data_IF_150488953466
#
_entry.id   IF_150488953466
#
_cell.length_a   1.000
_cell.length_b   1.000
_cell.length_c   1.000
_cell.angle_alpha   90.00
_cell.angle_beta   90.00
_cell.angle_gamma   90.00
#
_symmetry.space_group_name_H-M   'P 1'
#
loop_
_entity.id
_entity.type
_entity.pdbx_description
1 polymer ?
#
# COMPACT_ATOMS: atom_id res chain seq x y z
N UNK A 1 27.52 33.88 22.30
CA UNK A 1 26.83 32.70 23.14
C UNK A 1 25.82 31.90 21.48
N UNK A 2 26.05 31.16 20.64
CA UNK A 2 25.28 30.51 19.64
C UNK A 2 24.04 30.22 20.14
N UNK A 3 23.23 29.63 20.60
CA UNK A 3 22.10 29.38 20.55
C UNK A 3 21.79 28.62 19.71
N UNK A 4 22.42 27.46 19.54
CA UNK A 4 22.04 25.90 18.65
C UNK A 4 20.18 25.41 18.61
N UNK A 5 19.73 26.33 18.16
CA UNK A 5 18.49 25.57 18.05
C UNK A 5 18.29 24.42 17.50
N UNK A 6 18.08 23.35 18.52
CA UNK A 6 18.05 22.40 18.49
C UNK A 6 16.81 21.80 17.74
N UNK A 7 17.11 21.61 15.94
CA UNK A 7 15.54 21.18 15.07
C UNK A 7 15.78 19.62 14.93
N UNK A 8 14.21 19.19 15.38
CA UNK A 8 13.77 18.00 14.98
C UNK A 8 13.16 17.97 13.92
N UNK A 9 12.80 16.94 12.94
CA UNK A 9 12.00 16.29 11.75
C UNK A 9 10.94 15.79 12.37
N UNK A 10 9.84 17.02 11.96
CA UNK A 10 7.95 16.37 12.01
C UNK A 10 7.69 14.99 12.63
N UNK A 11 7.98 14.36 11.53
CA UNK A 11 7.96 13.08 11.16
C UNK A 11 8.52 12.55 13.00
N UNK A 12 9.64 12.45 13.42
CA UNK A 12 10.74 11.84 14.17
C UNK A 12 9.85 12.80 15.79
N UNK A 13 9.52 13.40 15.43
CA UNK A 13 9.16 14.41 17.25
C UNK A 13 7.72 13.76 17.01
N UNK A 14 7.27 14.01 16.30
CA UNK A 14 5.85 13.08 16.23
C UNK A 14 5.63 11.89 17.33
N UNK A 15 6.37 10.70 17.14
CA UNK A 15 6.95 9.61 17.34
C UNK A 15 7.06 9.50 18.50
N UNK A 16 8.44 10.78 19.11
CA UNK A 16 9.12 10.61 20.18
C UNK A 16 8.05 10.97 21.10
N UNK A 17 7.09 11.76 20.59
CA UNK A 17 6.12 12.45 21.79
C UNK A 17 4.90 11.89 22.04
N UNK A 18 4.97 10.89 21.26
CA UNK A 18 3.85 9.76 21.19
C UNK A 18 2.40 10.03 20.77
N UNK A 19 2.44 10.71 19.64
CA UNK A 19 1.41 11.05 18.89
C UNK A 19 1.25 9.60 17.66
N UNK A 20 2.17 9.28 17.52
CA UNK A 20 2.07 8.52 16.73
C UNK A 20 2.56 6.81 16.98
N UNK A 21 2.31 5.88 16.30
CA UNK A 21 3.10 4.61 16.09
C UNK A 21 3.95 4.36 16.03
N UNK A 22 4.65 5.30 14.91
CA UNK A 22 5.64 4.66 13.98
C UNK A 22 5.89 6.11 13.35
N UNK A 23 6.90 6.14 12.56
CA UNK A 23 7.40 7.63 11.16
C UNK A 23 6.87 7.39 10.72
N UNK A 24 5.99 6.06 10.14
CA UNK A 24 5.29 5.90 8.75
C UNK A 24 4.15 6.44 9.10
N UNK A 25 3.96 6.33 10.12
CA UNK A 25 2.08 6.26 10.48
C UNK A 25 2.11 7.88 10.60
N UNK A 26 3.14 9.05 11.36
CA UNK A 26 3.37 9.96 11.24
C UNK A 26 3.54 10.46 10.38
N UNK A 27 4.21 10.43 9.25
CA UNK A 27 4.43 10.53 7.57
C UNK A 27 3.24 10.48 6.62
N UNK A 28 2.60 9.41 7.32
CA UNK A 28 0.92 9.20 6.39
C UNK A 28 0.13 10.83 6.56
N UNK A 29 0.32 11.04 8.09
CA UNK A 29 -1.16 11.87 8.62
C UNK A 29 0.11 13.22 8.06
N UNK A 30 1.18 13.38 8.49
CA UNK A 30 1.10 14.80 7.44
C UNK A 30 1.19 15.08 6.14
N UNK A 31 0.94 14.11 5.23
CA UNK A 31 1.13 13.80 4.14
C UNK A 31 -0.26 14.07 3.46
N UNK A 32 -1.55 13.47 4.51
CA UNK A 32 -3.18 13.85 4.48
C UNK A 32 -2.80 15.20 4.48
N UNK A 33 -2.46 15.94 5.63
CA UNK A 33 -2.87 17.26 5.57
C UNK A 33 -3.26 17.61 7.26
N UNK A 34 -3.48 16.53 8.18
CA UNK A 34 -3.81 16.28 9.66
C UNK A 34 -2.34 16.73 10.29
N UNK A 35 -1.52 17.64 10.15
CA UNK A 35 -1.10 18.14 10.72
C UNK A 35 -0.18 19.41 11.15
N UNK A 36 -1.02 20.34 11.63
CA UNK A 36 -0.57 21.54 11.68
C UNK A 36 0.95 21.71 12.48
N UNK A 37 1.59 22.71 12.04
CA UNK A 37 2.58 23.68 12.80
C UNK A 37 2.71 25.20 12.66
N UNK A 38 2.51 25.34 14.22
CA UNK A 38 2.10 26.83 14.14
C UNK A 38 0.91 27.24 13.60
N UNK A 39 -0.31 26.18 13.26
CA UNK A 39 -1.73 26.86 12.87
C UNK A 39 -1.20 26.43 10.96
N UNK A 40 -0.28 26.46 10.73
CA UNK A 40 -0.36 25.88 9.25
C UNK A 40 -0.63 24.75 9.25
N UNK A 41 -1.12 23.91 8.52
CA UNK A 41 -0.96 22.95 7.55
C UNK A 41 0.14 22.34 6.83
N UNK A 42 0.85 21.56 7.31
CA UNK A 42 2.33 21.26 6.39
C UNK A 42 2.46 19.28 5.81
N UNK A 43 2.62 19.40 4.78
CA UNK A 43 2.40 18.23 4.23
C UNK A 43 3.55 17.37 3.93
N UNK A 44 4.76 17.99 4.51
CA UNK A 44 6.60 18.19 4.36
C UNK A 44 6.96 17.14 5.43
N UNK A 45 7.09 15.66 5.68
CA UNK A 45 7.30 14.69 6.89
C UNK A 45 8.94 15.54 7.35
N UNK A 46 10.07 15.99 6.55
CA UNK A 46 11.19 16.69 7.38
C UNK A 46 10.95 18.22 7.45
N UNK A 47 10.02 19.06 7.55
CA UNK A 47 9.61 19.74 8.24
C UNK A 47 10.41 19.79 9.88
N UNK A 48 11.36 20.79 9.79
CA UNK A 48 12.02 21.30 11.16
C UNK A 48 11.34 21.89 11.91
N UNK A 49 11.21 21.22 13.26
CA UNK A 49 10.50 22.11 14.22
C UNK A 49 11.43 22.18 15.49
N UNK A 50 11.30 23.17 16.22
CA UNK A 50 11.67 22.81 17.51
C UNK A 50 10.88 22.70 19.04
N UNK A 51 11.47 23.10 19.84
CA UNK A 51 10.61 23.04 20.99
C UNK A 51 9.24 23.80 21.52
N UNK A 52 9.27 24.82 20.53
CA UNK A 52 8.66 26.48 20.59
C UNK A 52 7.23 26.37 19.82
N UNK A 53 7.67 25.31 18.57
CA UNK A 53 6.57 25.35 17.73
C UNK A 53 5.51 24.68 17.84
N UNK A 54 4.08 24.82 17.82
CA UNK A 54 2.87 24.42 18.39
C UNK A 54 2.38 23.00 17.38
N UNK A 55 2.60 22.19 17.68
CA UNK A 55 2.19 21.47 16.88
C UNK A 55 0.99 20.68 17.22
N UNK A 56 -0.33 20.76 16.57
CA UNK A 56 -1.54 20.63 16.18
C UNK A 56 -1.92 19.50 15.18
N UNK A 57 -2.98 18.57 15.77
CA UNK A 57 -3.38 17.20 15.10
C UNK A 57 -4.89 16.79 14.90
N UNK A 58 -4.81 17.02 13.51
CA UNK A 58 -6.36 16.71 13.19
C UNK A 58 -6.99 15.33 13.55
N UNK A 59 -7.35 14.79 14.55
CA UNK A 59 -8.25 13.83 15.10
C UNK A 59 -9.05 13.68 14.08
N UNK A 60 -10.44 14.19 13.58
CA UNK A 60 -11.36 13.82 12.59
C UNK A 60 -11.22 12.71 11.73
N UNK A 61 -10.16 12.24 11.36
CA UNK A 61 -10.10 11.31 10.27
C UNK A 61 -9.09 9.73 10.74
N UNK A 62 -9.53 8.85 10.13
CA UNK A 62 -8.82 7.55 10.52
C UNK A 62 -7.55 7.95 10.10
N UNK A 63 -6.51 7.24 10.89
CA UNK A 63 -5.18 7.35 10.23
C UNK A 63 -4.81 5.28 9.92
N UNK A 64 -4.26 5.68 8.53
CA UNK A 64 -3.97 5.00 7.97
C UNK A 64 -2.32 4.41 8.36
N UNK A 65 -2.15 3.07 8.49
CA UNK A 65 -0.76 2.95 8.75
C UNK A 65 0.19 2.71 7.68
N UNK A 66 0.10 3.51 6.03
CA UNK A 66 0.83 3.15 5.26
C UNK A 66 -0.44 4.12 4.65
N UNK A 67 0.22 5.33 3.30
CA UNK A 67 -0.34 5.59 2.24
C UNK A 67 -1.01 4.60 1.23
N UNK A 68 -0.28 3.28 1.13
CA UNK A 68 -1.20 2.41 0.45
C UNK A 68 -2.35 2.47 0.45
N UNK A 69 -2.79 2.21 1.99
CA UNK A 69 -4.49 2.04 2.36
C UNK A 69 -5.50 3.20 1.51
N UNK A 70 -4.87 4.23 1.02
CA UNK A 70 -5.49 5.03 0.33
C UNK A 70 -5.94 4.64 -0.98
N UNK A 71 -5.12 3.85 -1.89
CA UNK A 71 -5.08 3.56 -3.01
C UNK A 71 -6.13 2.27 -3.23
N UNK A 72 -6.33 1.57 -2.09
CA UNK A 72 -7.40 0.21 -1.93
C UNK A 72 -8.64 1.04 -1.90
N UNK A 73 -8.87 1.64 -0.86
CA UNK A 73 -9.95 2.43 -0.23
C UNK A 73 -10.54 3.28 -1.62
N UNK A 74 -9.39 3.69 -2.27
CA UNK A 74 -10.23 4.58 -3.44
C UNK A 74 -10.70 3.68 -4.65
N UNK A 75 -10.24 2.42 -5.03
CA UNK A 75 -10.35 1.58 -5.89
C UNK A 75 -11.93 0.73 -5.38
N UNK A 76 -11.97 0.19 -3.87
CA UNK A 76 -13.35 -0.06 -3.30
C UNK A 76 -14.10 0.54 -3.72
N UNK A 77 -13.82 2.23 -2.92
CA UNK A 77 -15.17 3.59 -2.95
C UNK A 77 -16.03 3.34 -4.61
N UNK A 78 -14.86 3.17 -5.85
CA UNK A 78 -15.16 3.48 -7.15
C UNK A 78 -15.65 2.39 -7.53
N UNK A 79 -15.65 1.16 -7.34
CA UNK A 79 -15.58 0.28 -7.90
C UNK A 79 -16.61 -0.87 -7.31
N UNK A 80 -17.32 -0.29 -5.85
CA UNK A 80 -17.99 -0.46 -4.81
C UNK A 80 -17.96 -2.53 -4.98
N UNK A 81 -16.48 -2.14 -5.09
CA UNK A 81 -16.20 -4.63 -4.77
C UNK A 81 -16.75 -4.69 -3.58
N UNK A 82 -17.65 -5.99 -3.19
CA UNK A 82 -18.28 -6.36 -2.30
C UNK A 82 -16.88 -6.92 -1.15
N UNK A 83 -16.51 -6.46 -0.05
CA UNK A 83 -15.52 -7.56 0.84
C UNK A 83 -16.42 -7.85 2.14
N UNK A 84 -17.47 -7.27 2.15
CA UNK A 84 -17.81 -7.76 3.58
C UNK A 84 -18.16 -9.24 3.64
N UNK A 85 -17.77 -9.67 4.73
CA UNK A 85 -17.69 -10.91 5.01
C UNK A 85 -16.89 -11.85 4.21
N UNK A 86 -15.55 -11.41 3.39
CA UNK A 86 -14.78 -12.28 2.54
C UNK A 86 -13.79 -12.80 2.56
N UNK A 87 -12.87 -13.75 2.70
CA UNK A 87 -11.83 -14.15 3.16
C UNK A 87 -10.66 -13.12 1.60
N UNK A 88 -10.11 -13.29 2.01
CA UNK A 88 -9.12 -11.98 1.67
C UNK A 88 -7.52 -12.31 1.21
N UNK A 89 -6.50 -12.34 0.48
CA UNK A 89 -5.66 -12.26 0.02
C UNK A 89 -4.93 -10.53 0.05
N UNK A 90 -3.72 -10.90 0.70
CA UNK A 90 -2.97 -9.02 0.40
C UNK A 90 -1.28 -9.74 0.32
N UNK A 91 -1.34 -9.32 -1.00
CA UNK A 91 0.07 -9.81 -1.25
C UNK A 91 1.15 -8.01 -1.49
N UNK A 92 2.28 -8.41 -0.70
CA UNK A 92 3.29 -7.49 -0.35
C UNK A 92 2.42 -6.52 0.95
N UNK A 93 1.99 -7.41 1.92
CA UNK A 93 1.44 -6.67 2.79
C UNK A 93 1.99 -5.41 3.90
N UNK A 94 3.29 -5.79 3.41
CA UNK A 94 4.25 -4.60 4.27
C UNK A 94 3.90 -4.17 5.82
N UNK A 95 3.61 -2.99 6.10
CA UNK A 95 3.02 -2.20 7.08
C UNK A 95 1.61 -2.47 7.24
N UNK A 96 0.71 -3.21 6.08
CA UNK A 96 -0.67 -4.00 6.40
C UNK A 96 -1.54 -2.37 6.24
N UNK A 97 -1.20 -1.58 5.13
CA UNK A 97 -2.05 -0.73 4.34
C UNK A 97 -3.44 -1.26 3.66
N UNK A 98 -3.25 -2.10 3.11
CA UNK A 98 -4.30 -2.85 2.33
C UNK A 98 -5.24 -3.92 3.10
N UNK A 99 -4.23 -4.34 3.76
CA UNK A 99 -4.87 -5.33 5.26
C UNK A 99 -5.92 -4.38 6.29
N UNK A 100 -5.56 -2.96 6.35
CA UNK A 100 -6.24 -2.23 7.11
C UNK A 100 -7.61 -1.83 6.56
N UNK A 101 -7.26 -1.69 4.96
CA UNK A 101 -8.75 -0.86 4.24
C UNK A 101 -9.63 -2.92 4.25
N UNK A 102 -9.21 -3.80 3.92
CA UNK A 102 -10.16 -5.13 3.63
C UNK A 102 -10.88 -5.22 5.11
N UNK A 103 -10.11 -4.96 6.16
CA UNK A 103 -10.59 -4.64 7.80
C UNK A 103 -11.50 -3.95 7.96
N UNK A 104 -11.10 -2.94 7.20
CA UNK A 104 -12.30 -1.67 7.35
C UNK A 104 -13.76 -1.72 6.79
N UNK A 105 -13.46 -2.17 5.26
CA UNK A 105 -15.11 -3.08 4.70
C UNK A 105 -15.30 -4.46 5.03
N UNK A 106 -14.72 -5.01 5.97
CA UNK A 106 -15.46 -6.18 6.74
C UNK A 106 -15.28 -7.17 6.16
N UNK A 107 -14.01 -7.41 5.97
CA UNK A 107 -12.97 -9.03 5.62
C UNK A 107 -13.35 -9.53 6.64
N UNK A 108 -13.77 -11.13 6.41
CA UNK A 108 -13.85 -12.02 7.34
C UNK A 108 -12.73 -12.82 8.27
N UNK A 109 -11.66 -12.65 7.02
CA UNK A 109 -10.36 -13.58 7.21
C UNK A 109 -9.29 -12.88 6.07
N UNK A 110 -8.18 -12.28 6.44
CA UNK A 110 -6.93 -11.83 5.23
C UNK A 110 -6.10 -12.64 5.97
N UNK A 111 -5.36 -13.41 5.03
CA UNK A 111 -4.13 -13.83 4.79
C UNK A 111 -2.91 -12.74 3.92
N UNK A 112 -2.25 -12.01 5.16
CA UNK A 112 -1.58 -10.48 4.55
C UNK A 112 0.19 -11.39 4.47
N UNK A 113 0.50 -11.38 3.65
CA UNK A 113 1.93 -12.20 2.50
C UNK A 113 2.82 -11.32 2.35
N UNK A 114 4.25 -11.41 3.08
CA UNK A 114 4.78 -10.64 2.74
C UNK A 114 6.39 -11.20 3.00
N UNK A 115 7.43 -11.16 2.11
CA UNK A 115 8.63 -11.27 2.35
C UNK A 115 9.93 -11.41 2.94
N UNK A 116 9.02 -9.86 3.83
CA UNK A 116 9.93 -8.99 4.80
C UNK A 116 9.37 -9.34 5.92
N UNK A 117 10.02 -8.87 7.37
CA UNK A 117 9.80 -9.20 8.61
C UNK A 117 9.65 -8.57 9.72
N UNK A 118 8.72 -8.27 10.46
CA UNK A 118 7.95 -7.78 11.38
C UNK A 118 7.43 -6.45 10.85
N UNK A 119 6.98 -6.31 9.27
CA UNK A 119 7.11 -4.78 9.08
C UNK A 119 5.61 -4.66 9.35
N UNK A 120 4.56 -5.33 9.69
CA UNK A 120 3.35 -5.18 9.62
C UNK A 120 2.97 -4.44 11.55
N UNK A 121 1.99 -3.32 11.44
CA UNK A 121 1.81 -2.77 12.39
C UNK A 121 1.04 -3.53 13.25
N UNK A 122 1.87 -3.63 14.93
CA UNK A 122 1.10 -4.39 15.76
C UNK A 122 -0.29 -4.63 16.52
N UNK A 123 -0.67 -2.79 15.79
CA UNK A 123 -2.51 -3.52 16.03
C UNK A 123 -3.18 -4.24 14.92
N UNK A 124 -2.74 -4.67 13.66
CA UNK A 124 -3.23 -5.02 12.22
C UNK A 124 -2.37 -6.74 13.40
N UNK A 125 -1.51 -7.19 13.49
CA UNK A 125 -1.30 -8.54 14.07
C UNK A 125 -1.67 -8.99 14.94
N UNK A 126 -2.26 -7.90 15.71
CA UNK A 126 -3.42 -8.21 16.43
C UNK A 126 -4.77 -9.10 16.59
N UNK A 127 -5.08 -8.32 15.13
CA UNK A 127 -6.23 -9.11 15.06
C UNK A 127 -6.71 -10.09 14.58
N UNK A 128 -7.94 -10.85 14.90
CA UNK A 128 -8.10 -12.45 14.94
C UNK A 128 -8.36 -12.98 13.55
N UNK A 129 -8.96 -11.44 12.59
CA UNK A 129 -9.41 -11.40 11.60
C UNK A 129 -8.06 -11.71 10.64
N UNK A 130 -6.94 -11.54 11.13
CA UNK A 130 -5.24 -11.04 10.30
C UNK A 130 -4.60 -12.59 10.46
N UNK A 131 -4.10 -13.06 9.70
CA UNK A 131 -3.18 -14.15 9.40
C UNK A 131 -2.01 -13.50 9.00
N UNK A 132 -1.18 -13.39 9.51
CA UNK A 132 -0.02 -12.93 8.97
C UNK A 132 1.11 -13.83 8.64
N UNK A 133 1.24 -13.51 7.83
CA UNK A 133 3.25 -14.49 6.68
C UNK A 133 3.78 -13.81 6.57
N UNK A 134 4.53 -13.38 7.20
CA UNK A 134 5.81 -12.90 7.09
C UNK A 134 7.35 -14.26 6.40
N UNK A 135 8.09 -13.40 5.73
CA UNK A 135 8.53 -14.23 4.91
C UNK A 135 8.32 -15.13 4.18
N UNK A 136 7.24 -14.98 3.62
CA UNK A 136 6.55 -15.85 2.63
C UNK A 136 6.57 -15.24 1.39
N UNK A 137 7.20 -15.53 0.47
CA UNK A 137 7.05 -15.53 -1.20
C UNK A 137 5.56 -15.99 -1.41
N UNK A 138 4.97 -14.72 -2.54
CA UNK A 138 4.02 -14.47 -3.13
C UNK A 138 3.65 -16.17 -4.12
N UNK A 139 4.42 -16.64 -4.19
CA UNK A 139 4.66 -17.93 -5.07
C UNK A 139 4.77 -18.76 -4.64
N UNK A 140 4.92 -18.83 -3.24
CA UNK A 140 5.11 -19.99 -2.21
C UNK A 140 3.55 -20.20 -1.50
N UNK A 141 2.56 -19.61 -2.03
CA UNK A 141 1.09 -19.90 -1.20
C UNK A 141 1.23 -21.15 -1.06
N UNK A 142 0.17 -21.83 -0.49
CA UNK A 142 -1.14 -23.02 -0.56
C UNK A 142 -2.07 -22.70 -1.23
N UNK A 143 -2.33 -23.80 -1.88
CA UNK A 143 -3.83 -24.10 -3.03
C UNK A 143 -5.08 -23.64 -2.21
N UNK A 144 -4.69 -24.01 -0.87
CA UNK A 144 -5.93 -24.13 0.04
C UNK A 144 -6.44 -22.64 0.41
N UNK A 145 -4.85 -21.92 0.59
CA UNK A 145 -5.39 -20.79 0.84
C UNK A 145 -6.05 -19.95 -0.52
N UNK A 146 -5.66 -19.88 -1.62
CA UNK A 146 -5.79 -19.11 -2.68
C UNK A 146 -7.42 -19.75 -3.19
N UNK A 147 -7.14 -20.70 -2.84
CA UNK A 147 -8.96 -21.56 -2.98
C UNK A 147 -9.95 -21.08 -2.08
N UNK A 148 -9.71 -20.71 -1.06
CA UNK A 148 -10.58 -20.16 0.07
C UNK A 148 -11.02 -18.88 0.17
N UNK A 149 -10.05 -18.44 -1.05
CA UNK A 149 -10.12 -16.45 -1.01
C UNK A 149 -10.54 -16.15 -2.44
N UNK A 150 -11.66 -15.19 -1.94
CA UNK A 150 -13.22 -14.17 -3.29
C UNK A 150 -12.01 -13.50 -3.77
N UNK A 151 -10.97 -12.44 -2.72
CA UNK A 151 -10.55 -11.26 -2.99
C UNK A 151 -8.98 -11.38 -2.51
N UNK A 152 -8.55 -10.71 -3.78
CA UNK A 152 -6.55 -10.93 -3.89
C UNK A 152 -6.31 -9.41 -4.20
N UNK A 153 -5.36 -9.12 -3.25
CA UNK A 153 -4.84 -7.75 -3.49
C UNK A 153 -3.59 -7.50 -3.61
N UNK A 154 -2.69 -6.70 -4.18
CA UNK A 154 -1.64 -7.02 -4.93
C UNK A 154 -0.65 -5.55 -4.97
N UNK A 155 0.05 -5.18 -3.70
CA UNK A 155 0.86 -4.16 -3.68
C UNK A 155 2.55 -4.00 -3.79
N UNK A 156 2.75 -4.77 -4.80
CA UNK A 156 4.13 -6.06 -5.15
C UNK A 156 5.33 -4.86 -5.42
N UNK A 157 6.12 -4.25 -4.98
CA UNK A 157 7.94 -3.95 -5.16
C UNK A 157 8.51 -4.75 -5.53
N UNK A 158 9.81 -4.46 -6.18
CA UNK A 158 10.60 -5.18 -7.12
C UNK A 158 10.36 -6.77 -8.19
N UNK A 159 9.27 -6.97 -7.94
CA UNK A 159 8.83 -8.14 -8.87
C UNK A 159 7.98 -7.37 -9.58
N UNK A 160 8.32 -8.12 -10.72
CA UNK A 160 7.09 -8.08 -12.25
C UNK A 160 5.76 -8.78 -11.65
N UNK A 161 4.42 -8.45 -11.70
CA UNK A 161 3.41 -8.72 -11.23
C UNK A 161 2.93 -10.26 -12.10
N UNK A 162 3.06 -10.64 -13.47
CA UNK A 162 3.47 -11.65 -14.23
C UNK A 162 3.89 -12.63 -13.64
N UNK A 163 4.95 -12.64 -12.89
CA UNK A 163 5.74 -13.85 -11.80
C UNK A 163 5.10 -14.20 -10.99
N UNK A 164 4.12 -13.39 -10.46
CA UNK A 164 3.46 -13.97 -9.30
C UNK A 164 2.08 -14.03 -9.47
N UNK A 165 1.21 -13.61 -10.43
CA UNK A 165 -0.05 -13.13 -10.69
C UNK A 165 -0.38 -14.82 -11.22
N UNK A 166 1.16 -14.85 -12.55
CA UNK A 166 0.11 -16.27 -13.03
C UNK A 166 -0.36 -17.86 -12.51
N UNK A 167 0.54 -18.17 -11.30
CA UNK A 167 0.38 -19.06 -10.56
C UNK A 167 -1.15 -18.76 -10.16
N UNK A 168 -1.22 -17.75 -9.35
CA UNK A 168 -2.52 -17.72 -8.34
C UNK A 168 -3.50 -17.54 -9.32
N UNK A 169 -3.20 -16.99 -10.48
CA UNK A 169 -5.09 -17.06 -11.24
C UNK A 169 -4.98 -17.96 -11.77
N UNK A 170 -4.10 -19.55 -11.74
CA UNK A 170 -4.55 -20.50 -12.28
C UNK A 170 -4.90 -21.10 -11.15
N UNK A 171 -4.51 -21.29 -10.45
CA UNK A 171 -5.36 -21.83 -8.79
C UNK A 171 -6.46 -21.25 -7.84
N UNK A 172 -6.59 -20.10 -8.20
CA UNK A 172 -7.70 -19.17 -8.29
C UNK A 172 -9.56 -20.17 -8.72
N UNK A 173 -9.88 -19.93 -7.71
CA UNK A 173 -11.87 -20.15 -8.35
C UNK A 173 -12.38 -19.22 -8.91
N UNK A 174 -13.30 -19.35 -9.92
CA UNK A 174 -13.86 -18.39 -11.06
C UNK A 174 -14.48 -17.76 -10.04
N UNK A 175 -14.77 -16.58 -10.30
CA UNK A 175 -15.70 -15.02 -9.66
C UNK A 175 -14.27 -14.98 -8.69
N UNK A 176 -13.21 -14.98 -8.53
CA UNK A 176 -11.92 -14.35 -7.64
C UNK A 176 -11.69 -13.12 -7.98
N UNK A 177 -11.94 -12.12 -7.17
CA UNK A 177 -11.40 -10.31 -7.99
C UNK A 177 -10.41 -10.06 -7.71
N UNK A 178 -9.50 -9.65 -8.16
CA UNK A 178 -8.34 -9.19 -8.46
C UNK A 178 -7.99 -7.81 -8.00
N UNK A 179 -7.14 -6.94 -7.18
CA UNK A 179 -7.03 -5.69 -7.44
C UNK A 179 -5.60 -5.56 -6.88
N UNK A 180 -4.88 -5.15 -8.07
CA UNK A 180 -3.84 -5.06 -8.69
C UNK A 180 -2.91 -3.63 -8.33
N UNK A 181 -2.10 -3.38 -7.72
CA UNK A 181 -1.34 -2.05 -8.28
C UNK A 181 -0.04 -2.52 -9.52
N UNK A 182 -0.40 -2.17 -10.56
CA UNK A 182 0.12 -1.54 -11.64
C UNK A 182 1.59 -0.98 -11.53
N UNK A 183 2.96 -1.69 -11.75
CA UNK A 183 3.91 -0.27 -11.31
C UNK A 183 4.73 -0.59 -12.82
N UNK A 184 4.65 0.59 -13.45
CA UNK A 184 5.72 0.42 -14.67
C UNK A 184 6.72 -0.01 -14.48
N UNK A 185 7.45 0.94 -13.41
CA UNK A 185 8.85 0.12 -13.22
C UNK A 185 9.49 -0.82 -13.00
N UNK A 186 8.52 -1.73 -13.06
CA UNK A 186 8.65 -3.09 -12.29
C UNK A 186 8.39 -4.00 -12.90
N UNK A 187 7.58 -3.85 -14.70
CA UNK A 187 7.32 -4.27 -15.34
C UNK A 187 7.85 -4.16 -16.65
N UNK A 188 8.93 -3.33 -16.91
CA UNK A 188 9.55 -2.20 -17.79
C UNK A 188 11.14 -2.98 -17.69
N UNK A 189 12.01 -3.14 -18.40
CA UNK A 189 13.61 -3.73 -18.84
C UNK A 189 14.31 -2.80 -17.61
N UNK A 190 15.12 -2.99 -17.47
CA UNK A 190 16.04 -2.02 -16.70
C UNK A 190 16.74 -0.64 -17.18
N UNK A 191 16.99 -0.67 -18.49
CA UNK A 191 17.21 0.55 -19.08
C UNK A 191 16.25 1.57 -19.61
N UNK A 192 15.44 1.03 -19.13
CA UNK A 192 13.98 2.23 -19.49
C UNK A 192 13.85 2.62 -18.51
N UNK A 193 14.41 2.30 -17.22
CA UNK A 193 14.60 3.35 -15.94
C UNK A 193 15.48 4.31 -15.30
N UNK A 194 15.20 5.65 -15.11
CA UNK A 194 15.80 6.73 -14.87
C UNK A 194 16.54 5.87 -13.25
N UNK A 195 17.61 6.62 -13.07
CA UNK A 195 18.58 6.46 -12.14
C UNK A 195 17.51 6.50 -10.43
N UNK A 196 16.46 7.21 -10.69
CA UNK A 196 15.17 7.59 -9.65
C UNK A 196 13.83 6.03 -9.77
N UNK A 197 14.38 5.57 -9.94
CA UNK A 197 13.23 4.49 -10.19
C UNK A 197 11.83 4.75 -11.37
N UNK A 198 12.28 5.73 -12.12
CA UNK A 198 10.72 6.02 -13.16
C UNK A 198 11.43 5.74 -14.36
N UNK A 199 10.23 5.43 -15.24
CA UNK A 199 10.15 4.93 -16.69
C UNK A 199 10.41 6.72 -17.64
N UNK A 200 11.04 6.14 -18.22
CA UNK A 200 11.99 7.12 -19.12
C UNK A 200 10.65 8.47 -19.90
N UNK A 201 9.64 6.88 -20.18
CA UNK A 201 9.05 7.59 -21.78
C UNK A 201 7.88 7.23 -21.05
N UNK A 202 6.66 8.05 -21.13
CA UNK A 202 5.05 7.39 -21.36
C UNK A 202 4.34 6.50 -21.88
N UNK A 203 4.69 6.69 -23.26
CA UNK A 203 4.05 5.56 -24.14
C UNK A 203 4.88 4.52 -23.95
N UNK A 204 6.20 4.03 -23.50
CA UNK A 204 6.74 3.03 -22.90
C UNK A 204 5.51 2.46 -21.22
N UNK A 205 5.06 3.12 -21.00
CA UNK A 205 4.31 3.24 -19.77
C UNK A 205 3.16 2.77 -20.21
N UNK A 206 2.33 3.26 -21.18
CA UNK A 206 1.56 2.45 -22.22
C UNK A 206 1.16 0.99 -22.68
N UNK A 207 2.45 1.12 -23.19
CA UNK A 207 2.27 0.16 -24.16
C UNK A 207 2.99 -1.26 -22.66
N UNK A 208 3.32 -1.29 -22.05
CA UNK A 208 4.09 -2.23 -21.34
C UNK A 208 2.75 -2.36 -20.31
N UNK A 209 1.47 -1.58 -20.06
CA UNK A 209 0.29 -1.78 -18.95
C UNK A 209 -0.88 -2.07 -20.33
N UNK A 210 -0.88 -1.92 -21.82
CA UNK A 210 -1.85 -2.81 -22.70
C UNK A 210 -0.88 -4.35 -22.92
N UNK A 211 0.40 -4.23 -23.12
CA UNK A 211 0.75 -5.77 -22.65
C UNK A 211 0.27 -6.45 -21.46
N UNK A 212 0.53 -5.76 -20.57
CA UNK A 212 0.10 -6.52 -19.18
C UNK A 212 -1.29 -6.66 -19.03
N UNK A 213 -2.45 -6.03 -19.55
CA UNK A 213 -3.59 -6.09 -19.92
C UNK A 213 -3.77 -7.24 -20.86
N UNK A 214 -3.55 -7.16 -22.38
CA UNK A 214 -3.82 -8.51 -23.34
C UNK A 214 -3.11 -9.89 -22.26
N UNK A 215 -2.43 -9.86 -21.72
CA UNK A 215 -1.68 -10.81 -21.07
C UNK A 215 -2.36 -11.63 -19.83
N UNK A 216 -3.68 -10.84 -18.93
CA UNK A 216 -4.38 -10.60 -18.42
C UNK A 216 -5.46 -11.82 -19.01
N UNK A 217 -5.54 -10.98 -19.69
CA UNK A 217 -6.86 -12.04 -20.73
C UNK A 217 -6.11 -13.20 -21.20
N UNK A 218 -4.91 -13.43 -21.75
CA UNK A 218 -4.98 -14.65 -22.15
C UNK A 218 -4.63 -15.95 -20.68
N UNK A 219 -4.65 -15.46 -19.28
CA UNK A 219 -4.66 -16.46 -18.65
C UNK A 219 -5.81 -15.93 -17.66
N UNK A 220 -6.91 -16.16 -19.01
CA UNK A 220 -8.50 -15.95 -18.09
C UNK A 220 -9.14 -15.14 -16.91
N UNK A 221 -8.31 -13.90 -17.09
CA UNK A 221 -9.12 -12.50 -16.17
C UNK A 221 -10.11 -11.94 -16.81
N UNK A 222 -10.92 -11.64 -16.84
CA UNK A 222 -11.86 -11.08 -17.56
C UNK A 222 -12.55 -9.54 -16.76
N UNK A 223 -13.15 -8.76 -17.45
CA UNK A 223 -13.88 -7.78 -17.13
C UNK A 223 -12.48 -6.40 -16.32
N UNK A 224 -11.55 -6.27 -16.88
CA UNK A 224 -10.51 -5.53 -16.62
C UNK A 224 -10.99 -4.28 -16.50
N UNK A 225 -10.77 -3.89 -15.34
CA UNK A 225 -11.32 -2.08 -15.10
C UNK A 225 -9.68 -1.24 -14.62
N UNK A 226 -9.50 -0.63 -15.61
CA UNK A 226 -8.09 0.46 -15.04
C UNK A 226 -8.47 1.63 -14.70
N UNK A 227 -7.87 2.25 -13.32
CA UNK A 227 -7.87 3.31 -12.42
C UNK A 227 -6.47 3.90 -12.61
N UNK A 228 -6.78 5.55 -12.46
CA UNK A 228 -5.31 5.88 -12.30
C UNK A 228 -5.19 6.25 -11.02
N UNK A 229 -3.99 6.05 -10.40
CA UNK A 229 -3.90 5.85 -8.45
C UNK A 229 -4.33 7.37 -8.23
N UNK A 230 -4.87 7.43 -6.93
CA UNK A 230 -5.14 9.06 -6.22
C UNK A 230 -3.89 9.58 -5.78
N UNK A 231 -2.86 8.38 -5.51
CA UNK A 231 -1.58 8.99 -4.96
C UNK A 231 -0.25 8.77 -5.90
N UNK A 232 0.34 9.38 -6.40
CA UNK A 232 1.77 9.65 -7.21
C UNK A 232 2.75 8.38 -6.15
N UNK A 233 3.71 7.96 -6.77
CA UNK A 233 4.91 7.24 -6.17
C UNK A 233 5.71 8.22 -5.27
N UNK A 234 6.27 7.61 -4.74
CA UNK A 234 7.83 8.38 -4.10
C UNK A 234 8.44 9.44 -4.64
N UNK A 235 8.20 9.35 -6.32
CA UNK A 235 9.13 10.31 -7.45
C UNK A 235 8.30 10.58 -8.22
N UNK A 236 7.60 10.39 -8.08
CA UNK A 236 6.15 11.05 -9.20
C UNK A 236 5.10 10.13 -9.81
#
# INVERSE_FOLDING_TARGET
MSNSQNYKRLDVWLVDNKYFSSRNVASNAIFLGLVSVNGQVTQKSSTKITQFDAVTIDNSEKYYVSRAANKLKYLITKTKIDIERKTCIDLGASTGGFTQILLEFGASKIYAIDVGHEQMANQLRKDQRVINMDRTDARDIGTDIIQQSSIITADLSFISLRKVLGQIVNLSNIGTTFCVLFKPQFEVGQKEITKNGIVKNTEIVWSTLQSFKNWLENINIGNIKIFKSPILGKEG
#
